data_IF_435251367025
#
_entry.id   IF_435251367025
#
_cell.length_a   1.000
_cell.length_b   1.000
_cell.length_c   1.000
_cell.angle_alpha   90.00
_cell.angle_beta   90.00
_cell.angle_gamma   90.00
#
_symmetry.space_group_name_H-M   'P 1'
#
loop_
_entity.id
_entity.type
_entity.pdbx_description
1 polymer ?
#
# COMPACT_ATOMS: atom_id res chain seq x y z
N UNK A 1 17.24 -29.28 -3.28
CA UNK A 1 17.56 -27.91 -2.28
C UNK A 1 17.36 -26.90 -3.14
N UNK A 2 18.09 -26.32 -4.08
CA UNK A 2 18.53 -25.37 -5.08
C UNK A 2 17.17 -25.10 -5.68
N UNK A 3 16.05 -25.64 -6.03
CA UNK A 3 14.74 -25.77 -6.06
C UNK A 3 13.98 -24.75 -5.22
N UNK A 4 14.05 -25.16 -3.78
CA UNK A 4 13.23 -25.00 -2.87
C UNK A 4 13.67 -23.54 -2.22
N UNK A 5 14.69 -23.38 -2.43
CA UNK A 5 15.55 -21.80 -1.90
C UNK A 5 14.70 -20.84 -3.16
N UNK A 6 14.87 -20.90 -4.41
CA UNK A 6 14.55 -20.45 -4.99
C UNK A 6 12.91 -19.99 -5.11
N UNK A 7 12.13 -20.98 -4.48
CA UNK A 7 10.55 -20.88 -4.31
C UNK A 7 9.74 -20.23 -3.28
N UNK A 8 11.59 -20.26 -1.68
CA UNK A 8 11.00 -19.29 -1.51
C UNK A 8 11.52 -18.04 -1.15
N UNK A 9 12.51 -17.74 -1.91
CA UNK A 9 12.81 -16.20 -2.26
C UNK A 9 11.52 -15.85 -3.59
N UNK A 10 10.89 -16.31 -3.91
CA UNK A 10 9.97 -16.06 -4.48
C UNK A 10 8.54 -15.76 -4.44
N UNK A 11 8.05 -16.62 -2.94
CA UNK A 11 7.05 -16.10 -2.30
C UNK A 11 7.36 -14.90 -1.61
N UNK A 12 8.57 -15.04 -1.01
CA UNK A 12 8.49 -13.69 -0.08
C UNK A 12 8.25 -12.16 -0.93
N UNK A 13 8.37 -12.07 -2.54
CA UNK A 13 8.24 -10.94 -2.78
C UNK A 13 6.35 -10.35 -2.79
N UNK A 14 5.48 -11.22 -3.31
CA UNK A 14 3.93 -11.13 -2.89
C UNK A 14 3.86 -10.96 -1.42
N UNK A 15 4.58 -11.27 -0.22
CA UNK A 15 4.55 -11.66 1.12
C UNK A 15 4.29 -10.36 2.03
N UNK A 16 5.51 -9.36 1.23
CA UNK A 16 6.01 -7.83 1.68
C UNK A 16 4.74 -7.42 1.18
N UNK A 17 4.52 -7.10 0.08
CA UNK A 17 3.47 -6.55 -0.74
C UNK A 17 1.70 -7.08 0.41
N UNK A 18 1.86 -8.03 0.56
CA UNK A 18 0.50 -8.63 1.66
C UNK A 18 0.87 -7.59 3.03
N UNK A 19 2.31 -8.13 3.29
CA UNK A 19 1.99 -7.31 4.84
C UNK A 19 2.11 -5.59 4.81
N UNK A 20 2.33 -5.03 3.86
CA UNK A 20 2.66 -3.60 3.79
C UNK A 20 1.19 -3.39 3.34
N UNK A 21 0.44 -3.82 2.71
CA UNK A 21 -0.81 -4.05 2.67
C UNK A 21 -1.88 -4.06 3.91
N UNK A 22 -1.42 -4.73 4.95
CA UNK A 22 -2.05 -5.37 5.81
C UNK A 22 -2.03 -4.30 7.29
N UNK A 23 -0.79 -3.53 6.86
CA UNK A 23 0.11 -2.54 7.90
C UNK A 23 -0.83 -1.39 7.49
N UNK A 24 -1.31 -0.97 6.25
CA UNK A 24 -1.37 0.31 6.07
C UNK A 24 -3.64 0.01 6.08
N UNK A 25 -3.89 -1.25 6.06
CA UNK A 25 -4.84 -1.18 6.62
C UNK A 25 -6.10 -1.50 7.68
N UNK A 26 -5.11 -2.70 8.69
CA UNK A 26 -5.59 -2.45 9.86
C UNK A 26 -5.14 -2.15 10.62
N UNK A 27 -3.08 -1.80 10.59
CA UNK A 27 -2.87 -1.06 11.92
C UNK A 27 -2.55 0.51 11.31
N UNK A 28 -3.19 0.98 10.60
CA UNK A 28 -2.85 2.27 9.92
C UNK A 28 -1.65 3.10 10.41
N UNK A 29 -0.39 2.10 9.61
CA UNK A 29 0.87 2.33 10.00
C UNK A 29 0.99 2.46 8.24
N UNK A 30 1.05 3.81 7.72
CA UNK A 30 1.17 4.45 6.44
C UNK A 30 2.98 4.45 5.91
N UNK A 31 3.71 3.97 5.34
CA UNK A 31 4.39 4.00 5.20
C UNK A 31 4.56 4.76 3.64
N UNK A 32 5.06 5.64 3.42
CA UNK A 32 4.73 6.29 1.80
C UNK A 32 5.99 5.67 0.87
N UNK A 33 7.60 5.18 1.73
CA UNK A 33 8.32 3.94 0.80
C UNK A 33 8.83 3.17 2.17
N UNK A 34 8.23 2.13 2.12
CA UNK A 34 8.31 0.70 3.16
C UNK A 34 10.08 0.12 2.50
N UNK A 35 11.01 0.55 3.19
CA UNK A 35 12.26 0.30 3.08
C UNK A 35 12.67 -1.40 3.05
N UNK A 36 11.49 -1.47 4.42
CA UNK A 36 12.03 -2.84 4.82
C UNK A 36 11.93 -3.56 3.69
N UNK A 37 10.40 -3.32 3.11
CA UNK A 37 10.20 -4.22 1.64
C UNK A 37 11.03 -4.05 0.77
N UNK A 38 11.52 -3.14 0.72
CA UNK A 38 12.78 -3.32 -0.68
C UNK A 38 13.72 -3.81 -0.32
N UNK A 39 14.17 -3.94 0.82
CA UNK A 39 15.32 -4.93 1.02
C UNK A 39 15.11 -6.22 0.94
N UNK A 40 14.02 -6.86 1.23
CA UNK A 40 13.25 -8.04 1.27
C UNK A 40 13.26 -8.53 -0.46
N UNK A 41 12.62 -7.42 -1.19
CA UNK A 41 12.91 -7.99 -2.79
C UNK A 41 13.58 -7.78 -3.36
N UNK A 42 14.89 -6.87 -2.59
CA UNK A 42 16.58 -6.97 -3.08
C UNK A 42 17.23 -8.45 -2.80
N UNK A 43 16.84 -8.76 -1.70
CA UNK A 43 17.53 -10.11 -1.15
C UNK A 43 16.97 -11.30 -1.85
N UNK A 44 15.70 -11.18 -2.33
CA UNK A 44 15.27 -12.43 -2.74
C UNK A 44 15.78 -12.87 -4.28
N UNK A 45 15.58 -11.10 -5.27
CA UNK A 45 16.52 -11.18 -6.76
C UNK A 45 17.53 -11.96 -6.57
N UNK A 46 18.32 -11.25 -4.88
CA UNK A 46 20.16 -11.31 -5.26
C UNK A 46 20.15 -13.22 -5.40
N UNK A 47 19.16 -13.54 -4.61
CA UNK A 47 19.30 -15.09 -4.05
C UNK A 47 18.90 -15.62 -5.33
N UNK A 48 17.65 -15.57 -6.45
CA UNK A 48 17.43 -16.34 -7.29
C UNK A 48 17.99 -15.83 -8.48
N UNK A 49 19.08 -14.97 -8.37
CA UNK A 49 20.13 -14.64 -9.74
C UNK A 49 21.18 -15.39 -9.36
N UNK A 50 21.83 -15.39 -8.25
CA UNK A 50 22.93 -16.14 -7.81
C UNK A 50 22.11 -17.83 -8.41
N UNK A 51 21.32 -18.73 -7.70
CA UNK A 51 21.04 -19.71 -7.96
C UNK A 51 21.09 -20.31 -9.81
N UNK A 52 20.26 -18.93 -10.38
CA UNK A 52 20.28 -18.94 -11.95
C UNK A 52 21.90 -19.58 -12.47
N UNK A 53 22.86 -18.25 -12.13
CA UNK A 53 24.36 -18.15 -12.09
C UNK A 53 24.58 -19.72 -12.15
N UNK A 54 24.90 -20.16 -10.95
CA UNK A 54 25.10 -20.87 -10.65
C UNK A 54 24.46 -22.66 -11.01
N UNK A 55 23.72 -22.60 -12.01
CA UNK A 55 22.64 -23.66 -12.19
C UNK A 55 23.22 -24.70 -13.32
N UNK A 56 23.36 -25.69 -12.89
CA UNK A 56 24.10 -26.63 -14.32
C UNK A 56 22.76 -27.38 -14.82
N UNK A 57 21.59 -27.95 -13.86
CA UNK A 57 20.25 -28.79 -14.28
C UNK A 57 19.30 -27.54 -13.78
N UNK A 58 18.46 -27.80 -14.75
CA UNK A 58 17.05 -27.49 -14.52
C UNK A 58 16.88 -25.80 -15.08
N UNK A 59 18.05 -24.87 -15.77
CA UNK A 59 18.17 -23.87 -16.27
C UNK A 59 16.98 -23.08 -16.59
N UNK A 60 16.50 -23.96 -17.34
CA UNK A 60 15.11 -22.92 -17.68
C UNK A 60 14.07 -22.68 -17.30
N UNK A 61 13.76 -23.53 -16.26
CA UNK A 61 12.98 -23.35 -14.89
C UNK A 61 13.40 -22.33 -14.21
N UNK A 62 15.13 -21.78 -13.49
CA UNK A 62 15.31 -21.20 -12.71
C UNK A 62 14.93 -20.23 -13.84
N UNK A 63 15.62 -19.78 -14.81
CA UNK A 63 15.29 -18.68 -15.95
C UNK A 63 14.02 -17.95 -15.85
N UNK A 64 12.97 -18.52 -16.03
CA UNK A 64 11.82 -18.76 -15.65
C UNK A 64 10.80 -17.77 -14.46
N UNK A 65 11.75 -18.92 -13.09
CA UNK A 65 11.49 -18.05 -12.06
C UNK A 65 12.00 -16.71 -11.63
N UNK A 66 13.43 -16.14 -12.42
CA UNK A 66 13.89 -14.95 -12.17
C UNK A 66 12.77 -14.33 -12.63
N UNK A 67 12.86 -14.47 -13.92
CA UNK A 67 11.73 -13.60 -15.17
C UNK A 67 10.34 -13.30 -14.27
N UNK A 68 9.84 -14.27 -13.62
CA UNK A 68 8.32 -13.91 -12.61
C UNK A 68 8.59 -13.14 -11.43
N UNK A 69 9.76 -13.22 -10.72
CA UNK A 69 10.42 -12.46 -10.10
C UNK A 69 10.66 -11.31 -10.39
N UNK A 70 11.45 -10.84 -11.26
CA UNK A 70 11.35 -9.88 -11.86
C UNK A 70 9.51 -8.65 -12.19
N UNK A 71 9.10 -9.63 -12.61
CA UNK A 71 7.88 -9.13 -13.44
C UNK A 71 6.95 -8.83 -11.79
N UNK A 72 6.67 -9.42 -10.74
CA UNK A 72 5.80 -9.38 -9.33
C UNK A 72 6.99 -8.42 -8.71
N UNK A 73 8.12 -7.85 -8.93
CA UNK A 73 8.97 -6.88 -8.30
C UNK A 73 8.43 -5.58 -8.65
N UNK A 74 8.43 -5.36 -10.08
CA UNK A 74 8.00 -4.40 -10.67
C UNK A 74 6.77 -3.93 -10.72
N UNK A 75 5.69 -4.96 -10.62
CA UNK A 75 3.99 -4.94 -10.35
C UNK A 75 4.07 -4.54 -8.77
N UNK A 76 4.70 -4.66 -7.89
CA UNK A 76 4.76 -4.87 -6.31
C UNK A 76 5.15 -3.10 -5.86
N UNK A 77 6.31 -2.52 -6.72
CA UNK A 77 6.89 -1.62 -6.65
C UNK A 77 5.66 -0.36 -7.53
N UNK A 78 5.41 -0.50 -8.13
CA UNK A 78 4.26 0.28 -9.17
C UNK A 78 2.93 0.56 -8.08
N UNK A 79 2.37 -0.78 -7.60
CA UNK A 79 1.78 -0.61 -6.72
C UNK A 79 1.73 0.27 -5.61
N UNK A 80 2.53 -0.10 -5.07
CA UNK A 80 3.09 0.85 -3.94
C UNK A 80 3.32 2.70 -4.11
N UNK A 81 3.81 2.86 -5.24
CA UNK A 81 3.56 4.11 -5.80
C UNK A 81 2.40 4.67 -5.87
N UNK A 82 1.61 3.94 -6.88
CA UNK A 82 0.58 4.52 -7.06
C UNK A 82 -0.42 4.80 -6.06
N UNK A 83 -0.28 3.58 -5.27
CA UNK A 83 -1.75 3.61 -4.11
C UNK A 83 -1.33 4.16 -3.12
N UNK A 84 0.02 4.40 -2.77
CA UNK A 84 0.70 4.52 -1.09
C UNK A 84 0.92 6.82 -1.50
N UNK A 85 0.90 7.11 -2.91
CA UNK A 85 1.15 8.32 -3.43
C UNK A 85 -0.31 9.33 -3.04
N UNK A 86 -0.48 9.77 -1.49
CA UNK A 86 -1.78 10.73 -1.43
C UNK A 86 -1.17 12.63 -1.27
N UNK A 87 -2.08 13.16 -1.79
CA UNK A 87 -1.60 14.25 -2.09
C UNK A 87 -1.80 14.92 -0.66
N UNK A 88 -0.63 15.81 -0.06
CA UNK A 88 -0.62 16.26 0.88
C UNK A 88 -2.06 16.83 1.27
N UNK A 89 -3.03 16.90 1.68
CA UNK A 89 -3.52 17.93 2.80
C UNK A 89 -3.48 19.10 2.86
N UNK A 90 -2.84 20.29 1.80
CA UNK A 90 -2.37 21.32 1.93
C UNK A 90 -3.04 22.14 2.87
N UNK A 91 -4.23 21.97 3.57
CA UNK A 91 -5.09 23.17 4.70
C UNK A 91 -4.82 22.20 6.19
N UNK A 92 -3.86 23.20 6.97
CA UNK A 92 -3.96 23.37 7.94
C UNK A 92 -4.71 23.89 8.69
N UNK A 93 -6.30 23.63 9.49
CA UNK A 93 -7.06 24.47 9.69
C UNK A 93 -6.31 25.20 11.25
N UNK A 94 -6.66 26.18 11.54
CA UNK A 94 -6.08 26.96 12.81
C UNK A 94 -7.38 27.23 13.98
N UNK A 95 -7.04 26.79 15.11
CA UNK A 95 -7.79 26.59 15.80
C UNK A 95 -8.92 27.74 16.42
N UNK A 96 -10.13 27.40 15.92
CA UNK A 96 -10.62 29.49 15.94
C UNK A 96 -11.09 29.69 14.53
N UNK A 97 -10.63 29.14 13.31
CA UNK A 97 -10.57 29.15 11.96
C UNK A 97 -12.20 28.75 11.55
N UNK A 98 -13.20 29.87 11.40
CA UNK A 98 -14.46 29.24 10.32
C UNK A 98 -14.28 29.02 9.37
N UNK A 99 -14.95 27.33 9.13
CA UNK A 99 -14.62 26.69 7.77
C UNK A 99 -15.89 26.57 7.16
N UNK A 100 -16.13 27.21 6.27
CA UNK A 100 -17.27 27.22 4.83
C UNK A 100 -17.50 25.38 4.71
N UNK A 101 -17.66 24.54 5.11
CA UNK A 101 -18.09 23.66 4.98
C UNK A 101 -19.16 23.64 3.43
N UNK A 102 -19.96 24.24 3.18
CA UNK A 102 -20.85 25.11 2.16
C UNK A 102 -20.02 24.57 0.20
N UNK A 103 -19.17 23.96 0.48
CA UNK A 103 -18.42 23.60 -1.34
C UNK A 103 -17.66 22.67 -1.06
N UNK A 104 -17.78 21.37 -0.83
CA UNK A 104 -17.24 20.12 -0.99
C UNK A 104 -18.28 18.54 -0.98
N UNK A 105 -17.95 18.46 -2.31
CA UNK A 105 -18.91 17.45 -2.65
C UNK A 105 -18.64 15.81 -1.75
N UNK A 106 -20.22 15.44 -2.49
CA UNK A 106 -19.59 13.73 -2.28
C UNK A 106 -19.12 13.04 -1.02
N UNK A 107 -19.39 13.56 0.41
CA UNK A 107 -19.80 12.64 1.44
C UNK A 107 -21.14 11.81 1.20
N UNK A 108 -20.84 10.59 1.42
CA UNK A 108 -22.07 9.43 1.60
C UNK A 108 -21.92 8.91 2.52
N UNK A 109 -23.12 8.51 2.97
CA UNK A 109 -23.70 7.62 4.51
C UNK A 109 -23.19 6.31 3.68
N UNK A 110 -22.89 5.48 4.72
CA UNK A 110 -22.55 4.21 4.53
C UNK A 110 -23.90 3.22 3.23
N UNK A 111 -24.58 3.97 3.12
CA UNK A 111 -25.90 3.20 1.94
C UNK A 111 -25.57 4.04 1.04
N UNK A 112 -24.55 5.13 0.54
CA UNK A 112 -24.46 5.86 -0.23
C UNK A 112 -25.01 6.78 -0.74
N UNK A 113 -26.01 7.49 0.09
CA UNK A 113 -26.82 8.78 -0.30
C UNK A 113 -26.01 9.95 0.14
N UNK A 114 -26.09 10.99 -0.89
CA UNK A 114 -25.62 12.17 0.12
C UNK A 114 -25.31 12.59 1.06
N UNK A 115 -24.50 13.17 2.24
CA UNK A 115 -24.54 13.12 3.15
C UNK A 115 -24.23 15.20 3.19
N UNK A 116 -25.20 15.78 3.86
CA UNK A 116 -24.91 16.64 4.00
C UNK A 116 -24.30 16.95 5.69
N UNK A 117 -22.70 16.94 5.84
CA UNK A 117 -22.47 17.82 7.36
C UNK A 117 -23.31 18.83 7.83
N UNK A 118 -23.29 19.96 7.21
CA UNK A 118 -24.25 20.96 7.76
C UNK A 118 -24.99 20.89 8.72
N UNK A 119 -25.95 19.96 7.69
CA UNK A 119 -27.28 19.99 8.44
C UNK A 119 -26.94 18.67 10.14
N UNK A 120 -25.86 18.05 10.41
CA UNK A 120 -25.84 17.55 11.35
C UNK A 120 -24.51 18.12 12.48
N UNK A 121 -23.99 19.45 11.76
CA UNK A 121 -23.42 20.64 12.72
C UNK A 121 -24.25 21.47 13.44
N UNK A 122 -25.26 21.03 12.44
CA UNK A 122 -26.37 22.45 13.31
C UNK A 122 -27.70 22.12 14.19
N UNK A 123 -27.78 20.20 14.35
CA UNK A 123 -28.39 19.63 15.73
C UNK A 123 -27.56 19.94 16.74
N UNK A 124 -26.26 20.05 17.24
CA UNK A 124 -26.07 20.45 18.32
C UNK A 124 -24.73 21.71 18.92
N UNK A 125 -24.67 22.15 19.90
CA UNK A 125 -23.28 22.85 19.53
C UNK A 125 -21.96 22.98 19.42
N UNK A 126 -21.92 21.43 19.80
CA UNK A 126 -20.31 20.82 19.65
C UNK A 126 -20.80 19.41 18.83
N UNK A 127 -19.85 19.10 17.55
CA UNK A 127 -19.64 18.24 16.97
C UNK A 127 -18.32 17.57 17.02
N UNK A 128 -18.31 16.11 16.98
CA UNK A 128 -16.76 16.00 16.69
C UNK A 128 -16.59 15.02 15.59
N UNK A 129 -15.78 15.72 14.36
CA UNK A 129 -15.64 15.19 13.40
C UNK A 129 -14.13 13.89 13.35
N UNK A 130 -14.40 12.21 13.06
CA UNK A 130 -13.44 11.73 13.36
C UNK A 130 -13.47 11.17 11.75
N UNK A 131 -11.75 11.53 11.55
CA UNK A 131 -11.65 11.59 9.95
C UNK A 131 -10.76 10.34 9.65
N UNK A 132 -11.24 9.13 9.67
CA UNK A 132 -10.74 7.65 9.47
C UNK A 132 -9.60 8.02 8.00
N UNK A 133 -8.38 7.87 7.67
CA UNK A 133 -7.86 7.94 6.40
C UNK A 133 -8.11 5.88 6.45
N UNK A 134 -8.48 5.97 5.31
CA UNK A 134 -8.92 4.66 5.20
C UNK A 134 -9.29 4.37 3.90
N UNK A 135 -8.66 2.99 3.43
CA UNK A 135 -8.24 2.30 1.77
C UNK A 135 -10.11 2.14 2.28
N UNK A 136 -11.26 2.36 2.07
CA UNK A 136 -12.68 1.69 2.02
C UNK A 136 -13.66 1.67 3.30
#
# INVERSE_FOLDING_TARGET
MTIARGLVALFLIPLVGFLHFLFATQFEIYEQRPIWGAVVILASLIVLGRLLIKATKNRKTLFLLNLIAWSMSLLLIWWVEDFTDYPAVDINYKVGQKTNWSDKGQLQDSLGRSFDIGSQLNQADQTLLIFYRGHW
#
